data_IF_640586489570
#
_entry.id   IF_640586489570
#
_cell.length_a   1.000
_cell.length_b   1.000
_cell.length_c   1.000
_cell.angle_alpha   90.00
_cell.angle_beta   90.00
_cell.angle_gamma   90.00
#
_symmetry.space_group_name_H-M   'P 1'
#
loop_
_entity.id
_entity.type
_entity.pdbx_description
1 polymer ?
#
# COMPACT_ATOMS: atom_id res chain seq x y z
N UNK A 1 -43.35 13.17 -53.19
CA UNK A 1 -42.16 13.43 -52.33
C UNK A 1 -41.58 14.33 -53.13
N UNK A 2 -41.72 16.20 -53.20
CA UNK A 2 -40.33 17.12 -53.69
C UNK A 2 -38.96 16.70 -53.23
N UNK A 3 -38.50 16.49 -54.43
CA UNK A 3 -36.75 16.26 -54.24
C UNK A 3 -36.27 17.89 -54.58
N UNK A 4 -35.25 18.63 -53.67
CA UNK A 4 -35.03 19.74 -53.55
C UNK A 4 -35.09 20.58 -52.87
N UNK A 5 -35.86 20.16 -50.98
CA UNK A 5 -35.76 20.98 -50.04
C UNK A 5 -34.90 20.32 -49.47
N UNK A 6 -34.15 20.61 -48.55
CA UNK A 6 -32.83 20.92 -47.58
C UNK A 6 -34.13 20.05 -46.14
N UNK A 7 -33.57 18.74 -45.83
CA UNK A 7 -34.60 17.91 -44.79
C UNK A 7 -34.99 19.25 -43.91
N UNK A 8 -36.14 19.60 -43.51
CA UNK A 8 -36.17 20.41 -41.77
C UNK A 8 -36.29 18.69 -41.10
N UNK A 9 -35.58 19.33 -39.79
CA UNK A 9 -35.39 18.94 -38.76
C UNK A 9 -36.91 18.50 -37.78
N UNK A 10 -37.85 19.41 -38.07
CA UNK A 10 -39.07 19.17 -37.42
C UNK A 10 -39.56 17.65 -37.57
N UNK A 11 -39.30 17.34 -38.84
CA UNK A 11 -40.43 16.04 -39.49
C UNK A 11 -39.37 14.69 -38.76
N UNK A 12 -38.41 15.38 -38.07
CA UNK A 12 -37.18 13.75 -37.84
C UNK A 12 -37.51 13.31 -36.50
N UNK A 13 -38.25 12.22 -36.11
CA UNK A 13 -38.59 11.46 -34.84
C UNK A 13 -37.43 10.64 -34.40
N UNK A 14 -35.93 10.77 -34.87
CA UNK A 14 -35.19 9.54 -34.38
C UNK A 14 -34.17 10.37 -33.61
N UNK A 15 -34.34 9.43 -32.41
CA UNK A 15 -33.32 10.20 -30.86
C UNK A 15 -31.71 10.32 -31.05
N UNK A 16 -30.98 9.56 -32.40
CA UNK A 16 -30.10 10.04 -32.49
C UNK A 16 -30.18 10.32 -33.89
N UNK A 17 -29.15 11.51 -34.38
CA UNK A 17 -29.25 12.54 -35.56
C UNK A 17 -28.04 11.78 -36.40
N UNK A 18 -28.43 10.97 -37.39
CA UNK A 18 -27.29 10.97 -38.68
C UNK A 18 -26.59 11.81 -39.51
N UNK A 19 -26.81 13.10 -39.28
CA UNK A 19 -26.36 14.34 -39.69
C UNK A 19 -24.83 14.37 -38.99
N UNK A 20 -23.68 14.71 -39.96
CA UNK A 20 -22.73 14.74 -39.77
C UNK A 20 -22.69 16.25 -39.70
N UNK A 21 -22.24 16.99 -38.61
CA UNK A 21 -21.93 18.80 -38.61
C UNK A 21 -20.49 18.95 -39.19
N UNK A 22 -20.49 20.02 -40.00
CA UNK A 22 -19.60 20.93 -40.66
C UNK A 22 -17.84 20.33 -40.20
N UNK A 23 -17.84 20.27 -39.07
CA UNK A 23 -16.96 19.39 -38.63
C UNK A 23 -16.30 17.99 -38.73
N UNK A 24 -17.12 17.63 -39.47
CA UNK A 24 -17.24 15.98 -39.49
C UNK A 24 -17.61 14.72 -38.74
N UNK A 25 -18.05 15.58 -37.63
CA UNK A 25 -18.89 14.44 -36.43
C UNK A 25 -20.04 14.89 -36.52
N UNK A 26 -20.47 13.57 -35.86
CA UNK A 26 -21.75 13.30 -35.77
C UNK A 26 -22.54 14.46 -34.55
N UNK A 27 -23.97 14.64 -35.28
CA UNK A 27 -24.58 15.47 -34.27
C UNK A 27 -24.88 14.88 -32.94
N UNK A 28 -24.18 15.50 -31.71
CA UNK A 28 -24.71 14.72 -30.49
C UNK A 28 -26.37 15.17 -30.08
N UNK A 29 -27.29 16.29 -30.86
CA UNK A 29 -27.99 16.56 -30.43
C UNK A 29 -28.85 15.28 -31.03
N UNK A 30 -30.60 15.44 -30.48
CA UNK A 30 -31.44 14.63 -31.02
C UNK A 30 -32.18 15.77 -32.93
N UNK A 31 -32.64 14.48 -32.92
CA UNK A 31 -32.78 14.98 -34.68
C UNK A 31 -33.76 16.72 -34.74
N UNK A 32 -34.54 16.21 -33.65
CA UNK A 32 -35.56 17.53 -33.71
C UNK A 32 -35.15 18.47 -33.17
N UNK A 33 -33.92 18.70 -32.71
CA UNK A 33 -33.30 20.09 -32.77
C UNK A 33 -32.67 20.09 -34.01
N UNK A 34 -31.89 21.98 -33.82
CA UNK A 34 -31.20 22.22 -35.08
C UNK A 34 -29.96 21.56 -34.56
N UNK A 35 -28.93 20.91 -35.14
CA UNK A 35 -27.49 20.45 -35.23
C UNK A 35 -26.27 21.32 -35.01
N UNK A 36 -25.89 21.55 -33.70
CA UNK A 36 -24.97 22.45 -33.00
C UNK A 36 -24.28 22.21 -32.09
N UNK A 37 -22.57 22.63 -31.68
CA UNK A 37 -22.00 22.33 -30.27
C UNK A 37 -22.03 20.71 -30.78
N UNK A 38 -20.74 20.58 -31.44
CA UNK A 38 -20.00 19.43 -31.16
C UNK A 38 -18.81 19.44 -30.12
N UNK A 39 -19.57 18.31 -28.98
CA UNK A 39 -18.72 17.78 -27.92
C UNK A 39 -17.68 17.18 -27.83
N UNK A 40 -17.14 16.52 -29.25
CA UNK A 40 -16.20 15.48 -29.00
C UNK A 40 -15.29 16.39 -28.78
N UNK A 41 -14.20 15.92 -28.46
CA UNK A 41 -12.51 16.48 -28.01
C UNK A 41 -11.63 16.03 -28.58
N UNK A 42 -11.10 16.96 -29.41
CA UNK A 42 -10.11 16.61 -30.54
C UNK A 42 -8.87 18.23 -30.26
N UNK A 43 -7.73 17.36 -31.03
CA UNK A 43 -6.18 18.38 -30.56
C UNK A 43 -6.95 19.49 -31.00
N UNK A 44 -6.11 20.64 -30.25
CA UNK A 44 -6.37 22.34 -30.09
C UNK A 44 -5.04 22.53 -31.46
N UNK A 45 -3.68 21.62 -31.46
CA UNK A 45 -2.79 22.23 -32.44
C UNK A 45 -2.28 23.03 -31.28
N UNK A 46 -2.70 23.66 -30.46
CA UNK A 46 -0.99 24.14 -28.92
C UNK A 46 -0.94 23.00 -28.31
N UNK A 47 0.41 23.09 -27.82
CA UNK A 47 1.24 22.47 -26.59
C UNK A 47 1.52 23.14 -25.46
N UNK A 48 1.21 22.64 -24.45
CA UNK A 48 1.29 22.62 -23.35
C UNK A 48 2.81 23.24 -22.91
N UNK A 49 2.97 24.46 -22.33
CA UNK A 49 4.50 24.88 -21.89
C UNK A 49 5.30 23.97 -21.35
N UNK A 50 5.00 23.09 -20.09
CA UNK A 50 5.55 22.72 -19.59
C UNK A 50 5.98 21.31 -20.00
N UNK A 51 5.80 20.36 -20.28
CA UNK A 51 5.51 19.04 -20.94
C UNK A 51 5.15 18.98 -21.75
N UNK A 52 5.32 19.79 -23.05
CA UNK A 52 4.85 19.72 -24.68
C UNK A 52 3.76 18.80 -24.71
N UNK A 53 2.27 18.31 -24.06
CA UNK A 53 1.51 17.36 -24.31
C UNK A 53 0.58 18.48 -24.91
N UNK A 54 -0.12 17.54 -25.83
CA UNK A 54 -1.39 18.25 -26.86
C UNK A 54 -2.43 18.04 -25.70
N UNK A 55 -2.84 19.60 -26.02
CA UNK A 55 -4.31 20.17 -25.79
C UNK A 55 -5.65 19.32 -26.23
N UNK A 56 -5.98 18.77 -25.13
CA UNK A 56 -7.61 18.52 -25.91
C UNK A 56 -8.61 19.40 -25.59
N UNK A 57 -9.07 20.06 -26.19
CA UNK A 57 -10.55 20.41 -26.12
C UNK A 57 -11.61 20.04 -26.99
N UNK A 58 -12.73 20.36 -26.65
CA UNK A 58 -13.98 20.31 -27.37
C UNK A 58 -14.75 20.70 -29.03
N UNK A 59 -14.38 20.33 -29.85
CA UNK A 59 -14.39 20.77 -31.35
C UNK A 59 -15.14 22.14 -30.96
N UNK A 60 -16.43 22.31 -30.60
CA UNK A 60 -17.10 23.48 -30.80
C UNK A 60 -16.41 24.71 -30.03
N UNK A 61 -15.00 24.58 -29.49
CA UNK A 61 -14.82 25.85 -28.55
C UNK A 61 -13.27 25.96 -29.82
N UNK A 62 -13.30 25.53 -31.42
CA UNK A 62 -12.03 26.04 -31.95
C UNK A 62 -12.88 26.82 -32.69
N UNK A 63 -12.06 27.89 -33.03
CA UNK A 63 -10.95 28.34 -32.87
C UNK A 63 -10.50 28.71 -31.65
N UNK A 64 -9.46 28.61 -31.01
CA UNK A 64 -9.22 28.79 -29.65
C UNK A 64 -8.72 30.47 -29.83
N UNK A 65 -9.23 31.48 -28.61
CA UNK A 65 -8.64 32.63 -28.80
C UNK A 65 -7.43 32.54 -28.33
N UNK A 66 -7.59 31.96 -27.05
CA UNK A 66 -6.36 31.88 -25.95
C UNK A 66 -5.82 30.55 -25.63
N UNK A 67 -5.04 29.90 -25.62
CA UNK A 67 -4.95 28.56 -24.88
C UNK A 67 -4.90 28.58 -23.52
N UNK A 68 -5.99 28.05 -23.32
CA UNK A 68 -6.53 27.60 -21.04
C UNK A 68 -5.80 26.51 -21.03
N UNK A 69 -4.45 26.17 -20.52
CA UNK A 69 -3.63 25.41 -20.47
C UNK A 69 -4.27 24.59 -18.86
N UNK A 70 -4.87 25.34 -18.10
CA UNK A 70 -5.82 24.89 -17.13
C UNK A 70 -5.65 23.38 -17.48
N UNK A 71 -6.63 23.47 -18.40
CA UNK A 71 -7.80 22.07 -18.82
C UNK A 71 -6.88 20.90 -19.69
N UNK A 72 -5.61 20.76 -19.14
CA UNK A 72 -4.88 20.13 -19.71
C UNK A 72 -4.69 18.83 -19.23
N UNK A 73 -5.45 18.15 -19.64
CA UNK A 73 -5.98 16.07 -19.35
C UNK A 73 -4.92 15.70 -18.76
N UNK A 74 -3.65 15.80 -19.74
CA UNK A 74 -2.67 14.99 -19.53
C UNK A 74 -2.39 14.29 -17.75
N UNK A 75 -1.86 13.59 -17.83
CA UNK A 75 -1.16 12.77 -16.35
C UNK A 75 -0.02 13.33 -15.36
N UNK A 76 -0.15 13.75 -14.45
CA UNK A 76 1.37 14.37 -14.08
C UNK A 76 2.03 13.51 -14.10
N UNK A 77 1.88 12.28 -13.01
CA UNK A 77 2.56 11.34 -12.97
C UNK A 77 3.78 11.41 -12.00
N UNK A 78 4.53 12.70 -11.54
CA UNK A 78 5.09 13.28 -11.09
C UNK A 78 5.29 12.31 -9.32
N UNK A 79 7.06 12.39 -9.36
CA UNK A 79 7.02 11.42 -7.76
C UNK A 79 7.03 12.37 -6.74
N UNK A 80 5.97 12.69 -5.34
CA UNK A 80 6.15 13.11 -4.86
C UNK A 80 6.72 12.98 -3.27
N UNK A 81 7.49 13.31 -2.47
CA UNK A 81 8.23 13.61 -1.64
C UNK A 81 8.01 12.44 -0.90
N UNK A 82 6.75 11.72 -0.89
CA UNK A 82 6.52 10.46 -0.04
C UNK A 82 6.71 9.43 -0.91
N UNK A 83 7.06 9.61 -1.96
CA UNK A 83 7.73 8.25 -2.89
C UNK A 83 6.37 8.01 -4.16
N UNK A 84 5.19 8.17 -3.70
CA UNK A 84 4.42 8.01 -4.07
C UNK A 84 4.09 8.97 -5.97
N UNK A 85 3.44 8.44 -6.92
CA UNK A 85 3.38 8.93 -8.18
C UNK A 85 1.78 9.84 -7.88
N UNK A 86 1.95 11.46 -8.21
CA UNK A 86 0.63 12.36 -8.33
C UNK A 86 -0.02 11.74 -9.46
N UNK A 87 -1.62 11.23 -8.96
CA UNK A 87 -2.63 11.22 -9.91
C UNK A 87 -3.05 12.39 -10.11
N UNK A 88 -2.83 13.49 -9.92
CA UNK A 88 -3.41 15.04 -10.72
C UNK A 88 -3.17 14.76 -12.46
N UNK A 89 -3.85 15.75 -13.20
CA UNK A 89 -3.42 15.94 -14.16
C UNK A 89 -2.58 17.42 -14.71
N UNK A 90 -1.67 17.74 -15.60
CA UNK A 90 -1.03 18.52 -15.31
C UNK A 90 -1.56 19.94 -15.18
N UNK A 91 -3.04 20.31 -15.88
CA UNK A 91 -3.52 21.53 -15.39
C UNK A 91 -3.70 21.68 -14.07
N UNK A 92 -4.18 20.46 -13.27
CA UNK A 92 -4.81 20.33 -11.58
C UNK A 92 -3.39 20.73 -10.85
N UNK A 93 -2.60 20.22 -11.38
CA UNK A 93 -0.80 20.27 -10.94
C UNK A 93 0.01 21.78 -11.29
N UNK A 94 -0.76 22.60 -11.61
CA UNK A 94 -0.48 24.16 -12.13
C UNK A 94 0.76 23.76 -13.17
N UNK A 95 1.01 22.69 -14.19
CA UNK A 95 2.18 22.36 -15.09
C UNK A 95 3.29 21.58 -13.96
N UNK A 96 3.20 20.97 -12.50
CA UNK A 96 3.89 20.88 -11.46
C UNK A 96 4.53 21.61 -10.63
N UNK A 97 4.08 22.70 -10.48
CA UNK A 97 4.54 23.89 -9.49
C UNK A 97 3.68 23.24 -8.15
N UNK A 98 2.33 22.92 -8.53
CA UNK A 98 1.71 22.52 -7.21
C UNK A 98 0.81 21.17 -7.51
N UNK A 99 1.61 20.20 -6.87
CA UNK A 99 0.89 19.15 -6.89
C UNK A 99 -0.14 18.62 -5.83
N UNK A 100 -1.57 17.83 -6.25
CA UNK A 100 -2.55 17.52 -5.29
C UNK A 100 -1.79 16.86 -3.96
N UNK A 101 -2.40 16.81 -2.91
CA UNK A 101 -2.07 16.37 -1.87
C UNK A 101 -2.15 14.26 -2.18
N UNK A 102 -1.25 13.93 -1.75
CA UNK A 102 -1.38 12.57 -1.93
C UNK A 102 -2.44 11.37 -1.44
N UNK A 103 -3.29 10.89 -2.56
CA UNK A 103 -4.48 10.23 -2.25
C UNK A 103 -4.30 8.66 -1.83
N UNK A 104 -3.04 8.36 -1.74
CA UNK A 104 -2.15 6.60 -1.42
C UNK A 104 -2.23 6.40 -0.06
N UNK A 105 -2.23 4.83 0.10
CA UNK A 105 -2.48 4.83 1.56
C UNK A 105 -0.68 4.85 1.92
N UNK A 106 -0.61 5.38 3.26
CA UNK A 106 0.60 5.71 3.24
C UNK A 106 1.80 4.49 3.41
N UNK A 107 1.11 3.39 3.96
CA UNK A 107 1.92 2.18 3.64
C UNK A 107 3.38 2.33 4.68
N UNK A 108 4.02 3.16 5.52
CA UNK A 108 4.89 3.31 6.83
C UNK A 108 4.44 1.80 7.87
N UNK A 109 5.56 1.55 8.32
CA UNK A 109 5.64 1.03 9.78
C UNK A 109 5.68 2.01 10.68
N UNK A 110 4.78 1.86 11.27
CA UNK A 110 4.70 2.90 12.51
C UNK A 110 5.93 2.37 14.04
N UNK A 111 6.23 3.07 14.68
CA UNK A 111 7.31 2.73 16.15
C UNK A 111 6.50 1.79 16.66
N UNK A 112 5.13 1.25 16.58
CA UNK A 112 5.03 -0.10 17.37
C UNK A 112 4.53 -1.07 16.08
N UNK A 113 5.05 -1.06 15.01
CA UNK A 113 5.37 -2.19 14.21
C UNK A 113 4.36 -2.43 13.53
N UNK A 114 2.81 -1.73 13.88
CA UNK A 114 2.01 -1.92 12.71
C UNK A 114 1.82 -1.28 11.80
N UNK A 115 1.29 -1.12 10.18
CA UNK A 115 1.17 -0.84 9.25
C UNK A 115 0.46 0.57 9.24
N UNK A 116 0.80 1.53 8.78
CA UNK A 116 -0.40 2.89 8.65
C UNK A 116 -1.00 2.73 7.23
N UNK A 117 -2.71 2.41 7.70
CA UNK A 117 -3.65 2.82 6.68
C UNK A 117 -4.26 3.81 6.22
N UNK A 118 -3.78 5.20 7.02
CA UNK A 118 -4.35 6.27 6.34
C UNK A 118 -4.02 6.83 5.80
N UNK A 119 -4.03 7.66 4.96
CA UNK A 119 -3.76 8.80 3.38
C UNK A 119 -2.54 9.16 4.25
N UNK A 120 -1.24 9.10 2.65
CA UNK A 120 0.05 9.97 3.20
C UNK A 120 0.31 10.90 2.72
N UNK A 121 -1.25 12.41 2.44
CA UNK A 121 -1.62 13.16 2.66
C UNK A 121 -1.04 13.77 4.15
N UNK A 122 -1.60 13.18 4.97
CA UNK A 122 -1.74 13.21 6.00
C UNK A 122 -0.54 13.01 7.64
N UNK A 123 -0.26 13.76 8.13
CA UNK A 123 0.81 13.06 9.30
C UNK A 123 0.41 11.72 10.05
N UNK A 124 0.81 10.93 9.92
CA UNK A 124 0.32 9.57 10.66
C UNK A 124 0.04 9.61 11.83
N UNK A 125 -1.64 9.40 12.02
CA UNK A 125 -2.27 8.86 12.81
C UNK A 125 -2.04 8.25 14.12
N UNK A 126 -2.29 8.19 15.30
CA UNK A 126 -1.57 7.26 16.49
C UNK A 126 -2.19 5.75 16.23
N UNK A 127 -2.05 4.53 15.99
CA UNK A 127 -2.16 3.40 15.67
C UNK A 127 -3.77 3.60 16.41
N UNK A 128 -4.36 2.12 15.74
CA UNK A 128 -5.87 2.10 15.75
C UNK A 128 -5.62 0.52 15.66
N UNK A 129 -4.84 -0.26 15.25
CA UNK A 129 -4.78 -1.46 15.34
C UNK A 129 -5.37 -2.19 17.02
N UNK A 130 -5.62 -3.34 16.88
CA UNK A 130 -5.24 -4.27 17.99
C UNK A 130 -4.06 -4.28 18.39
N UNK A 131 -3.83 -4.00 20.13
CA UNK A 131 -2.38 -4.08 20.41
C UNK A 131 -1.97 -5.85 20.22
N UNK A 132 -0.50 -6.04 19.78
CA UNK A 132 0.22 -6.93 19.28
C UNK A 132 0.37 -8.24 20.32
N UNK A 133 -0.02 -7.49 21.88
CA UNK A 133 0.69 -8.10 22.69
C UNK A 133 -0.06 -9.55 23.64
N UNK A 134 0.43 -10.75 23.20
CA UNK A 134 -0.15 -11.81 23.67
C UNK A 134 1.20 -12.60 24.85
N UNK A 135 0.53 -13.13 25.50
CA UNK A 135 1.19 -14.53 26.43
C UNK A 135 0.58 -15.67 25.84
N UNK A 136 1.41 -16.34 27.11
CA UNK A 136 1.03 -18.40 26.39
C UNK A 136 -0.62 -18.45 27.38
N UNK A 137 -1.27 -17.33 28.21
CA UNK A 137 -2.80 -17.11 28.95
C UNK A 137 -3.74 -16.52 28.15
N UNK A 138 -3.20 -14.92 28.03
CA UNK A 138 -4.43 -14.25 26.89
C UNK A 138 -4.09 -13.38 26.16
N UNK A 139 -4.48 -12.64 25.49
CA UNK A 139 -4.19 -11.86 24.58
C UNK A 139 -5.10 -10.66 24.53
N UNK A 140 -4.20 -9.65 24.31
CA UNK A 140 -4.77 -7.91 24.53
C UNK A 140 -5.73 -7.61 23.37
N UNK A 141 -6.63 -7.38 24.27
CA UNK A 141 -7.54 -6.65 23.32
C UNK A 141 -7.57 -4.97 23.21
N UNK A 142 -6.70 -4.71 23.99
CA UNK A 142 -6.82 -2.87 23.66
C UNK A 142 -6.29 -2.45 22.43
N UNK A 143 -6.84 -0.90 22.40
CA UNK A 143 -6.09 -0.82 20.88
C UNK A 143 -4.82 -0.01 21.08
N UNK A 144 -4.14 0.17 19.95
CA UNK A 144 -2.54 -0.27 20.30
C UNK A 144 -2.51 1.40 20.69
N UNK A 145 -1.07 1.46 21.78
CA UNK A 145 -0.49 2.45 22.38
C UNK A 145 -1.84 2.58 23.67
N UNK A 146 -2.86 2.13 23.71
CA UNK A 146 -3.23 1.98 25.56
C UNK A 146 -2.04 1.19 26.24
N UNK A 147 -2.21 1.03 27.49
CA UNK A 147 -1.35 0.51 28.51
C UNK A 147 -1.85 -0.77 28.26
N UNK A 148 -1.09 -1.84 28.38
CA UNK A 148 -1.59 -3.56 28.79
C UNK A 148 -1.63 -3.70 30.37
N UNK A 149 -3.01 -4.92 29.87
CA UNK A 149 -2.83 -4.98 32.14
C UNK A 149 -2.03 -6.14 31.65
N UNK A 150 -1.06 -6.01 33.11
CA UNK A 150 0.06 -7.29 33.20
C UNK A 150 -0.81 -8.31 33.58
N UNK A 151 -0.43 -9.65 32.76
CA UNK A 151 -1.03 -11.12 32.94
C UNK A 151 -1.00 -11.72 34.67
N UNK A 152 -2.27 -11.88 35.29
CA UNK A 152 -1.91 -11.94 36.70
C UNK A 152 -1.33 -13.39 37.03
N UNK A 153 -1.78 -14.45 35.93
CA UNK A 153 -1.56 -15.73 35.91
C UNK A 153 -0.19 -16.50 36.09
N UNK A 154 0.06 -17.35 36.77
CA UNK A 154 1.65 -17.98 37.19
C UNK A 154 2.49 -18.35 35.95
N UNK A 155 3.43 -17.55 35.45
CA UNK A 155 3.82 -18.12 34.55
C UNK A 155 4.34 -19.45 34.00
N UNK A 156 3.82 -19.65 32.82
CA UNK A 156 4.02 -20.61 32.05
C UNK A 156 5.01 -21.69 31.24
N UNK A 157 6.05 -20.89 32.61
CA UNK A 157 7.49 -21.12 31.86
C UNK A 157 7.88 -22.99 32.92
N UNK A 158 8.23 -23.38 32.03
CA UNK A 158 8.36 -25.09 32.55
C UNK A 158 9.58 -25.52 31.41
N UNK A 159 10.54 -25.83 31.81
CA UNK A 159 11.37 -26.72 31.40
C UNK A 159 11.99 -28.04 32.01
N UNK A 160 12.07 -29.09 31.33
CA UNK A 160 12.48 -30.10 31.85
C UNK A 160 13.91 -30.33 32.10
N UNK A 161 14.51 -29.68 32.25
CA UNK A 161 15.65 -29.27 32.46
C UNK A 161 16.34 -28.69 33.54
N UNK A 162 14.92 -28.12 33.96
CA UNK A 162 14.93 -27.12 34.87
C UNK A 162 14.50 -27.26 36.16
N UNK A 163 15.12 -27.50 37.73
CA UNK A 163 14.59 -27.89 38.82
C UNK A 163 13.61 -27.24 39.23
N UNK A 164 13.36 -25.75 38.90
CA UNK A 164 12.69 -25.31 39.92
C UNK A 164 11.93 -24.46 38.86
N UNK A 165 10.59 -24.26 39.02
CA UNK A 165 9.32 -23.60 38.13
C UNK A 165 9.62 -22.02 38.93
N UNK A 166 9.47 -20.78 37.90
CA UNK A 166 9.31 -19.96 38.18
C UNK A 166 7.79 -19.39 38.73
N UNK A 167 8.53 -18.84 39.98
CA UNK A 167 7.18 -17.94 40.75
C UNK A 167 6.50 -16.91 40.65
N UNK A 168 7.27 -16.65 39.82
CA UNK A 168 6.41 -15.40 39.59
C UNK A 168 5.44 -15.11 38.77
N UNK A 169 4.26 -13.84 38.58
CA UNK A 169 3.27 -13.67 37.66
C UNK A 169 4.23 -13.77 36.33
N UNK A 170 2.93 -14.32 35.15
CA UNK A 170 3.16 -14.17 33.30
C UNK A 170 3.58 -12.69 33.37
N UNK A 171 3.10 -11.63 33.77
CA UNK A 171 3.27 -10.17 33.41
C UNK A 171 4.31 -9.57 34.61
N UNK A 172 5.39 -10.39 34.92
CA UNK A 172 6.42 -10.22 35.38
C UNK A 172 7.60 -10.65 35.35
N UNK A 173 8.92 -10.03 35.77
CA UNK A 173 10.53 -10.51 34.62
C UNK A 173 10.10 -11.98 35.39
N UNK A 174 10.73 -12.59 34.55
CA UNK A 174 11.24 -14.22 34.77
C UNK A 174 12.29 -14.24 35.65
N UNK A 175 12.06 -14.77 36.80
CA UNK A 175 13.21 -15.32 37.18
C UNK A 175 14.29 -16.39 36.67
N UNK A 176 13.43 -17.00 36.23
CA UNK A 176 14.33 -18.18 35.37
C UNK A 176 15.47 -17.80 34.39
N UNK A 177 16.30 -18.09 34.23
CA UNK A 177 17.43 -18.12 33.17
C UNK A 177 16.92 -19.03 32.34
N UNK A 178 16.83 -18.51 30.61
CA UNK A 178 16.58 -19.46 29.32
C UNK A 178 17.32 -20.33 29.36
N UNK A 179 16.85 -21.53 29.45
CA UNK A 179 17.49 -23.40 29.26
C UNK A 179 18.23 -22.82 27.97
N UNK A 180 19.68 -23.65 28.02
CA UNK A 180 20.83 -23.79 27.49
C UNK A 180 20.82 -25.21 26.91
N UNK A 181 19.97 -25.76 27.18
CA UNK A 181 20.12 -27.08 26.50
C UNK A 181 19.77 -27.19 24.93
N UNK A 182 19.99 -28.11 24.08
CA UNK A 182 19.96 -28.22 22.68
C UNK A 182 17.94 -28.91 22.86
N UNK A 183 17.29 -28.33 21.87
CA UNK A 183 16.11 -28.28 21.12
C UNK A 183 15.83 -30.24 21.13
N UNK A 184 15.24 -30.68 21.83
CA UNK A 184 15.17 -32.04 21.45
C UNK A 184 13.77 -32.67 20.26
N UNK A 185 13.56 -31.43 19.52
CA UNK A 185 12.78 -31.67 18.04
C UNK A 185 13.30 -31.89 17.10
N UNK A 186 12.90 -32.61 16.16
CA UNK A 186 13.25 -32.98 15.06
C UNK A 186 12.53 -31.83 13.72
N UNK A 187 13.40 -31.21 13.17
CA UNK A 187 12.32 -30.46 12.12
C UNK A 187 11.96 -31.03 11.12
N UNK A 188 11.32 -30.48 10.14
CA UNK A 188 10.03 -31.26 9.61
C UNK A 188 10.84 -31.62 7.85
N UNK A 189 12.21 -31.80 8.05
CA UNK A 189 13.45 -32.47 6.97
C UNK A 189 14.15 -33.39 7.46
N UNK A 190 13.46 -33.87 8.78
CA UNK A 190 14.27 -34.74 9.61
C UNK A 190 15.23 -35.24 10.15
N UNK A 191 16.08 -33.98 10.03
CA UNK A 191 17.37 -33.41 10.76
C UNK A 191 16.74 -32.56 12.45
N UNK A 192 18.23 -33.30 13.43
CA UNK A 192 18.03 -32.30 14.24
C UNK A 192 17.58 -30.86 14.60
N UNK A 193 17.09 -30.30 15.73
CA UNK A 193 16.37 -28.66 15.41
C UNK A 193 17.97 -27.80 16.15
N UNK A 194 18.53 -27.00 15.48
CA UNK A 194 19.62 -26.15 15.77
C UNK A 194 19.55 -25.25 17.06
N UNK A 195 18.24 -25.22 17.43
CA UNK A 195 17.77 -24.37 18.50
C UNK A 195 17.64 -24.59 19.95
N UNK A 196 17.59 -23.99 20.70
CA UNK A 196 17.59 -24.36 22.30
C UNK A 196 16.14 -24.86 22.74
N UNK A 197 16.25 -25.26 24.02
CA UNK A 197 15.47 -25.89 24.49
C UNK A 197 14.40 -24.91 25.30
N UNK A 198 12.93 -24.69 24.45
CA UNK A 198 11.97 -23.41 25.14
C UNK A 198 12.13 -22.48 24.36
N UNK A 199 13.00 -22.15 22.91
CA UNK A 199 12.52 -21.24 22.07
C UNK A 199 12.02 -21.77 20.87
N UNK A 200 11.09 -21.07 20.31
CA UNK A 200 10.45 -21.26 19.34
C UNK A 200 11.59 -21.69 18.00
N UNK A 201 11.25 -23.14 18.12
CA UNK A 201 12.36 -23.99 16.63
C UNK A 201 12.46 -22.94 15.09
N UNK A 202 13.99 -22.85 14.71
CA UNK A 202 13.77 -22.10 13.26
C UNK A 202 13.45 -22.88 12.49
N UNK A 203 13.02 -22.15 11.19
CA UNK A 203 12.79 -23.09 10.03
C UNK A 203 13.67 -23.53 9.48
N UNK A 204 14.88 -23.26 9.58
CA UNK A 204 16.26 -23.40 9.23
C UNK A 204 17.10 -24.24 9.47
N UNK A 205 17.68 -25.40 8.94
CA UNK A 205 18.40 -26.60 9.12
C UNK A 205 19.57 -26.48 9.10
N UNK A 206 20.52 -26.75 9.83
CA UNK A 206 22.15 -27.11 9.37
C UNK A 206 22.57 -28.31 8.08
N UNK A 207 21.83 -28.80 8.12
CA UNK A 207 22.07 -29.94 6.96
C UNK A 207 21.49 -29.39 5.40
N UNK A 208 20.38 -28.84 5.75
CA UNK A 208 19.47 -28.74 4.13
C UNK A 208 20.11 -27.25 3.82
N UNK A 209 19.96 -25.98 4.81
CA UNK A 209 20.22 -25.04 4.69
C UNK A 209 21.28 -24.32 5.05
N UNK A 210 22.64 -25.14 4.96
CA UNK A 210 23.98 -24.53 5.57
C UNK A 210 24.16 -22.69 5.10
N UNK A 211 24.65 -22.45 4.09
CA UNK A 211 24.41 -21.30 3.39
C UNK A 211 23.56 -20.36 3.69
N UNK A 212 22.47 -20.81 4.32
CA UNK A 212 21.39 -19.27 4.87
C UNK A 212 21.60 -19.08 6.09
N UNK A 213 22.21 -20.29 7.22
CA UNK A 213 22.48 -19.56 8.58
C UNK A 213 23.72 -19.35 8.51
N UNK A 214 25.03 -19.72 7.97
CA UNK A 214 26.43 -18.70 7.67
C UNK A 214 26.19 -17.70 7.29
N UNK A 215 25.23 -16.93 6.88
CA UNK A 215 25.18 -15.48 6.05
C UNK A 215 25.05 -14.59 6.81
N UNK A 216 24.69 -14.93 7.91
CA UNK A 216 24.90 -14.01 9.33
C UNK A 216 26.41 -13.85 10.15
N UNK A 217 27.51 -13.57 9.30
CA UNK A 217 28.85 -13.75 9.97
C UNK A 217 28.92 -12.12 10.93
N UNK A 218 28.35 -12.37 12.19
CA UNK A 218 28.25 -11.31 12.99
C UNK A 218 28.82 -12.00 14.45
N UNK A 219 28.34 -13.20 15.17
CA UNK A 219 29.37 -13.25 16.34
C UNK A 219 29.42 -15.16 16.55
N UNK A 220 30.67 -15.64 16.17
CA UNK A 220 30.99 -16.64 16.60
C UNK A 220 30.28 -17.97 15.87
N UNK A 221 32.15 -18.94 15.30
CA UNK A 221 31.74 -20.15 15.49
C UNK A 221 31.01 -20.98 14.56
N UNK A 222 29.67 -20.40 13.65
CA UNK A 222 28.72 -20.74 13.23
C UNK A 222 29.00 -22.31 12.37
N UNK A 223 30.02 -22.84 11.92
CA UNK A 223 30.37 -23.83 11.45
C UNK A 223 31.12 -24.93 12.73
N UNK A 224 30.63 -24.52 14.19
CA UNK A 224 30.88 -25.00 15.20
C UNK A 224 29.64 -26.46 15.33
N UNK A 225 29.26 -27.52 15.01
CA UNK A 225 28.75 -28.37 14.95
C UNK A 225 27.84 -28.49 16.20
N UNK A 226 28.12 -27.71 17.38
CA UNK A 226 27.15 -27.73 18.51
C UNK A 226 26.78 -26.60 18.61
N UNK A 227 27.06 -25.16 17.94
CA UNK A 227 26.85 -23.84 17.31
C UNK A 227 24.85 -23.90 17.60
N UNK A 228 24.30 -23.20 18.11
CA UNK A 228 23.02 -23.08 18.70
C UNK A 228 22.18 -21.64 17.80
N UNK A 229 21.53 -22.21 17.19
CA UNK A 229 20.56 -20.67 16.48
C UNK A 229 20.00 -20.11 17.81
N UNK A 230 20.57 -18.89 18.41
CA UNK A 230 19.32 -18.64 19.83
C UNK A 230 18.77 -17.31 18.37
N UNK A 231 17.38 -17.11 18.81
CA UNK A 231 16.70 -16.19 18.02
C UNK A 231 16.69 -14.94 19.02
N UNK A 232 17.40 -14.07 18.86
CA UNK A 232 17.02 -12.49 20.14
C UNK A 232 15.76 -12.19 19.60
N UNK A 233 14.76 -12.24 20.43
CA UNK A 233 13.53 -11.58 19.91
C UNK A 233 14.51 -10.46 20.45
N UNK A 234 13.88 -9.55 18.87
CA UNK A 234 13.89 -8.01 19.27
C UNK A 234 12.88 -7.46 19.89
N UNK A 235 13.35 -6.76 20.87
CA UNK A 235 12.67 -6.59 22.46
C UNK A 235 11.64 -5.21 21.99
N UNK A 236 10.36 -5.67 21.46
CA UNK A 236 9.27 -5.12 22.09
C UNK A 236 8.97 -5.38 23.28
N UNK A 237 9.41 -4.29 24.45
CA UNK A 237 8.88 -4.36 25.73
C UNK A 237 7.86 -3.69 25.70
#
# INVERSE_FOLDING_TARGET
>A
MQCGKAPEHSLCNSKDCRLRLPCGHKCPRPCKEPCGGCQETVPAGVKCIVKDHELLVPCSSLPLTEPDYSQCRALCAASLKCGHRCKGSCGSCLHGRFHLPCAEKCGRTLVCGHVCKSPCSAACPPCQEKCRWKCSHSRCNKICGAPCTPCQEPCSSKCEHQAVRCSKKCGEACDQKPCEEPCPKTLKCGHPCVGLCGDPCPPLCRECNFDKLTEFELVCNEKDPNARLVKRCSQFQ
#
